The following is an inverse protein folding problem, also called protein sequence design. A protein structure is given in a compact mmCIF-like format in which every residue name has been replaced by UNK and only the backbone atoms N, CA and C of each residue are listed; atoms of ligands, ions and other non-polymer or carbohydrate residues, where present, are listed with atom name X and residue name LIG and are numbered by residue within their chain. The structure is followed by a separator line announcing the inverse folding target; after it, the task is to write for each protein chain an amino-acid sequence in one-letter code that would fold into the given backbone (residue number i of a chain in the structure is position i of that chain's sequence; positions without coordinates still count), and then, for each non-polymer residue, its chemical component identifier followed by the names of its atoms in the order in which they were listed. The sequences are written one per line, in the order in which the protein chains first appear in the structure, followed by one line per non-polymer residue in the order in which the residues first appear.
data_IF_488961941078
#
_entry.id   IF_488961941078
#
_cell.length_a   1.000
_cell.length_b   1.000
_cell.length_c   1.000
_cell.angle_alpha   90.00
_cell.angle_beta   90.00
_cell.angle_gamma   90.00
#
_symmetry.space_group_name_H-M   'P 1'
#
loop_
_entity.id
_entity.type
_entity.pdbx_description
1 polymer ?
#
# COMPACT_ATOMS: atom_id res chain seq x y z
N UNK A 1 -23.81 -16.20 -37.76
CA UNK A 1 -22.64 -16.10 -37.49
C UNK A 1 -23.24 -14.43 -36.43
N UNK A 2 -24.43 -14.90 -35.71
CA UNK A 2 -24.89 -13.85 -34.60
C UNK A 2 -24.96 -14.93 -33.03
N UNK A 3 -24.65 -15.50 -32.83
CA UNK A 3 -24.78 -16.45 -31.77
C UNK A 3 -23.17 -16.56 -31.01
N UNK A 4 -22.30 -16.37 -31.88
CA UNK A 4 -20.46 -16.36 -31.02
C UNK A 4 -20.36 -15.13 -30.41
N UNK A 5 -20.75 -14.41 -31.19
CA UNK A 5 -20.27 -12.75 -30.93
C UNK A 5 -20.43 -12.84 -29.60
N UNK A 6 -22.21 -13.33 -29.10
CA UNK A 6 -22.45 -12.92 -27.96
C UNK A 6 -22.29 -13.70 -26.54
N UNK A 7 -21.51 -14.87 -27.01
CA UNK A 7 -20.36 -15.70 -26.05
C UNK A 7 -18.83 -15.33 -25.77
N UNK A 8 -18.43 -14.64 -26.88
CA UNK A 8 -16.95 -13.83 -26.04
C UNK A 8 -17.28 -12.76 -25.52
N UNK A 9 -19.01 -12.35 -25.60
CA UNK A 9 -18.84 -10.92 -24.78
C UNK A 9 -18.95 -11.07 -23.29
N UNK A 10 -19.24 -12.37 -23.12
CA UNK A 10 -19.63 -12.73 -21.47
C UNK A 10 -18.28 -13.37 -20.85
N UNK A 11 -17.29 -14.21 -21.21
CA UNK A 11 -16.15 -14.20 -21.10
C UNK A 11 -14.46 -13.05 -20.96
N UNK A 12 -14.99 -12.18 -21.50
CA UNK A 12 -14.00 -10.84 -20.95
C UNK A 12 -14.59 -10.16 -19.96
N UNK A 13 -15.83 -10.24 -19.39
CA UNK A 13 -16.03 -9.82 -18.05
C UNK A 13 -15.32 -9.38 -16.73
N UNK A 14 -14.86 -10.81 -16.75
CA UNK A 14 -14.18 -10.72 -15.36
C UNK A 14 -12.47 -10.19 -15.50
N UNK A 15 -12.18 -9.97 -16.86
CA UNK A 15 -10.63 -9.22 -17.35
C UNK A 15 -10.18 -7.80 -16.83
N UNK A 16 -11.39 -7.66 -16.93
CA UNK A 16 -11.52 -6.28 -16.81
C UNK A 16 -11.44 -5.72 -15.35
N UNK A 17 -11.17 -6.32 -14.44
CA UNK A 17 -10.71 -6.00 -12.83
C UNK A 17 -8.97 -5.47 -12.85
N UNK A 18 -9.01 -4.42 -13.22
CA UNK A 18 -7.61 -3.81 -13.12
C UNK A 18 -7.53 -3.63 -11.90
N UNK A 19 -6.82 -4.41 -11.10
CA UNK A 19 -6.44 -4.21 -9.56
C UNK A 19 -5.10 -2.82 -10.09
N UNK A 20 -5.57 -1.52 -9.08
CA UNK A 20 -5.50 -0.20 -9.02
C UNK A 20 -3.68 -0.56 -8.17
N UNK A 21 -2.52 0.09 -8.65
CA UNK A 21 -1.22 -0.04 -7.84
C UNK A 21 -2.18 1.52 -6.98
N UNK A 22 -1.49 0.94 -5.62
CA UNK A 22 -1.58 1.74 -4.68
C UNK A 22 -0.57 2.43 -4.30
N UNK A 23 -0.44 4.12 -4.11
CA UNK A 23 0.94 5.02 -4.04
C UNK A 23 0.35 5.53 -2.56
N UNK A 24 1.57 5.39 -1.71
CA UNK A 24 1.03 6.53 -0.41
C UNK A 24 1.57 8.14 -0.79
N UNK A 25 1.16 9.05 -0.63
CA UNK A 25 1.23 10.08 -0.31
C UNK A 25 1.74 10.91 0.68
N UNK A 26 1.04 11.79 1.18
CA UNK A 26 1.60 12.56 2.86
C UNK A 26 0.84 11.72 3.43
N UNK A 27 1.51 11.07 4.48
CA UNK A 27 1.13 9.43 5.64
C UNK A 27 2.17 10.12 6.83
N UNK A 28 1.76 9.11 7.81
CA UNK A 28 2.26 8.58 8.58
C UNK A 28 2.18 7.00 8.89
N UNK A 29 2.98 6.67 9.18
CA UNK A 29 2.88 4.29 9.56
C UNK A 29 3.63 4.27 10.76
N UNK A 30 3.03 3.41 11.71
CA UNK A 30 3.44 3.23 12.92
C UNK A 30 3.47 1.96 12.35
N UNK A 31 4.87 0.75 13.11
CA UNK A 31 4.28 -0.55 12.99
C UNK A 31 5.04 -0.83 14.37
N UNK A 32 4.23 -1.31 15.58
CA UNK A 32 4.48 -1.52 16.52
C UNK A 32 4.16 -3.17 16.71
N UNK A 33 5.35 -3.84 17.07
CA UNK A 33 5.89 -5.52 17.23
C UNK A 33 6.25 -5.56 18.78
N UNK A 34 5.50 -6.64 19.88
CA UNK A 34 6.45 -6.65 20.97
C UNK A 34 7.19 -8.24 20.80
N UNK A 35 7.97 -8.17 21.65
CA UNK A 35 8.40 -9.29 22.00
C UNK A 35 7.51 -10.64 22.57
N UNK A 36 6.51 -10.59 23.28
CA UNK A 36 5.28 -11.13 23.42
C UNK A 36 4.40 -11.35 21.96
N UNK A 37 4.98 -11.05 20.94
CA UNK A 37 4.05 -11.06 19.39
C UNK A 37 2.98 -10.34 19.67
N UNK A 38 2.70 -9.55 20.56
CA UNK A 38 1.59 -8.45 20.20
C UNK A 38 2.12 -7.17 19.16
N UNK A 39 1.13 -7.11 18.36
CA UNK A 39 1.28 -5.96 17.61
C UNK A 39 0.13 -5.35 17.30
N UNK A 40 0.48 -3.93 17.05
CA UNK A 40 -0.63 -3.21 16.43
C UNK A 40 0.09 -1.77 15.20
N UNK A 41 -0.40 -1.76 13.74
CA UNK A 41 -0.04 -1.76 12.61
C UNK A 41 -0.96 -0.13 12.54
N UNK A 42 -0.77 0.79 12.33
CA UNK A 42 -1.15 2.16 12.02
C UNK A 42 -0.83 2.97 10.92
N UNK A 43 -1.26 3.14 9.96
CA UNK A 43 -1.51 4.28 8.91
C UNK A 43 -2.67 5.15 8.71
N UNK A 44 -1.92 6.31 8.68
CA UNK A 44 -2.84 7.96 8.64
C UNK A 44 -2.48 8.56 7.23
N UNK A 45 -2.92 8.73 6.35
CA UNK A 45 -2.91 9.22 5.17
C UNK A 45 -3.35 9.30 3.49
N UNK A 46 -2.74 10.11 3.51
CA UNK A 46 -3.12 10.01 1.63
C UNK A 46 -2.53 8.99 0.65
N UNK A 47 -3.67 8.27 0.11
CA UNK A 47 -3.18 7.17 -0.60
C UNK A 47 -4.04 7.45 -2.05
N UNK A 48 -2.98 7.28 -3.30
CA UNK A 48 -3.16 7.39 -4.71
C UNK A 48 -3.82 5.93 -5.19
N UNK A 49 -5.11 5.66 -5.90
CA UNK A 49 -5.31 4.30 -6.40
C UNK A 49 -4.85 5.15 -7.96
N UNK A 50 -3.63 4.57 -9.25
CA UNK A 50 -3.09 4.35 -9.95
C UNK A 50 -4.06 3.50 -10.71
N UNK A 51 -4.64 4.40 -12.05
CA UNK A 51 -5.35 3.13 -13.03
C UNK A 51 -4.10 3.25 -14.18
N UNK A 52 -3.41 2.03 -14.22
CA UNK A 52 -3.31 2.01 -15.33
C UNK A 52 -3.57 2.20 -16.81
N UNK A 53 -5.21 2.00 -17.26
CA UNK A 53 -5.55 2.15 -18.61
C UNK A 53 -5.81 3.93 -18.45
N UNK A 54 -5.91 4.55 -17.72
CA UNK A 54 -6.13 6.44 -17.15
C UNK A 54 -4.49 6.94 -17.75
N UNK A 55 -3.53 6.38 -17.53
CA UNK A 55 -2.26 7.00 -18.30
C UNK A 55 -1.67 6.47 -19.77
N UNK A 56 -2.28 5.24 -20.22
CA UNK A 56 -2.24 4.95 -21.64
C UNK A 56 -3.31 5.50 -22.37
N UNK A 57 -4.32 6.52 -22.06
CA UNK A 57 -5.25 6.74 -22.88
C UNK A 57 -4.96 8.29 -23.48
N UNK A 58 -4.51 9.33 -22.87
CA UNK A 58 -4.27 10.29 -23.65
C UNK A 58 -3.61 10.52 -25.01
N UNK A 59 -4.27 9.63 -25.67
CA UNK A 59 -4.00 9.75 -27.42
C UNK A 59 -4.65 10.00 -28.27
N UNK A 60 -5.73 10.15 -27.73
CA UNK A 60 -7.02 10.41 -28.97
C UNK A 60 -8.06 11.65 -28.61
N UNK A 61 -7.87 12.22 -29.58
CA UNK A 61 -9.08 13.68 -29.71
C UNK A 61 -10.23 12.76 -30.41
N UNK A 62 -10.89 13.46 -28.75
CA UNK A 62 -12.70 13.88 -29.46
C UNK A 62 -13.12 14.22 -27.67
N UNK A 63 -14.09 15.11 -27.69
CA UNK A 63 -15.29 15.93 -26.82
C UNK A 63 -14.62 15.74 -25.50
N UNK A 64 -14.63 17.12 -24.73
CA UNK A 64 -14.67 17.18 -23.36
C UNK A 64 -16.22 17.16 -22.90
N UNK A 65 -17.28 16.68 -23.05
CA UNK A 65 -17.97 15.76 -22.77
C UNK A 65 -18.06 14.75 -22.52
N UNK A 66 -17.70 13.81 -23.25
CA UNK A 66 -17.39 12.60 -22.90
C UNK A 66 -16.22 12.27 -21.68
N UNK A 67 -15.30 13.05 -21.83
CA UNK A 67 -14.42 13.29 -20.53
C UNK A 67 -15.00 13.95 -19.39
N UNK A 68 -15.75 14.57 -19.21
CA UNK A 68 -16.78 14.67 -18.02
C UNK A 68 -17.18 13.69 -17.66
N UNK A 69 -18.28 12.84 -18.30
CA UNK A 69 -19.28 11.94 -17.85
C UNK A 69 -18.17 10.84 -17.05
N UNK A 70 -17.39 10.55 -18.06
CA UNK A 70 -16.45 9.18 -17.62
C UNK A 70 -15.91 9.59 -15.81
N UNK A 71 -15.21 10.45 -15.87
CA UNK A 71 -14.89 11.19 -14.69
C UNK A 71 -15.39 10.93 -13.43
N UNK A 72 -17.11 11.52 -14.06
CA UNK A 72 -18.32 11.37 -12.83
C UNK A 72 -18.12 9.77 -13.10
N UNK A 73 -17.92 9.27 -13.51
CA UNK A 73 -18.23 8.08 -13.45
C UNK A 73 -17.33 7.03 -12.66
N UNK A 74 -16.41 7.55 -12.92
CA UNK A 74 -14.59 7.18 -12.03
C UNK A 74 -14.96 7.82 -10.76
N UNK A 75 -14.82 8.94 -10.51
CA UNK A 75 -15.44 9.28 -9.20
C UNK A 75 -16.49 8.63 -8.11
N UNK A 76 -17.41 8.41 -8.96
CA UNK A 76 -18.61 7.93 -8.39
C UNK A 76 -17.90 6.15 -7.83
N UNK A 77 -17.17 5.64 -8.69
CA UNK A 77 -16.77 4.03 -8.45
C UNK A 77 -16.05 4.62 -7.12
N UNK A 78 -15.15 5.22 -6.99
CA UNK A 78 -13.84 5.39 -6.00
C UNK A 78 -14.34 5.88 -4.96
N UNK A 79 -16.17 6.54 -4.78
CA UNK A 79 -16.69 6.85 -3.66
C UNK A 79 -17.05 5.38 -2.88
N UNK A 80 -17.63 4.68 -4.16
CA UNK A 80 -18.12 3.20 -3.28
C UNK A 80 -16.86 2.25 -3.11
N UNK A 81 -15.76 2.57 -3.86
CA UNK A 81 -14.71 1.97 -3.22
C UNK A 81 -14.43 2.44 -1.61
N UNK A 82 -14.36 4.00 -1.75
CA UNK A 82 -14.24 3.77 0.07
C UNK A 82 -14.82 3.59 0.52
N UNK A 83 -16.42 3.68 0.85
CA UNK A 83 -17.57 2.76 1.29
C UNK A 83 -17.63 1.54 1.89
N UNK A 84 -16.89 0.96 0.75
CA UNK A 84 -16.56 -0.47 0.72
C UNK A 84 -15.30 -0.85 1.73
N UNK A 85 -14.19 -0.16 1.59
CA UNK A 85 -13.25 -0.66 2.26
C UNK A 85 -13.64 0.11 3.89
N UNK A 86 -14.13 1.19 4.06
CA UNK A 86 -14.84 1.71 5.69
C UNK A 86 -15.10 0.73 6.50
N UNK A 87 -15.70 -0.24 5.46
CA UNK A 87 -16.66 -1.55 6.08
C UNK A 87 -15.54 -3.11 6.41
N UNK A 88 -14.35 -2.44 6.19
CA UNK A 88 -13.20 -3.57 6.46
C UNK A 88 -12.80 -3.18 8.03
N UNK A 89 -12.17 -4.37 8.61
CA UNK A 89 -11.43 -4.28 9.78
C UNK A 89 -10.01 -3.78 9.55
N UNK A 90 -10.15 -2.73 11.02
CA UNK A 90 -9.00 -2.18 10.71
C UNK A 90 -9.18 -0.58 10.22
N UNK A 91 -9.81 -0.26 8.96
CA UNK A 91 -9.91 1.24 8.48
C UNK A 91 -11.36 1.87 9.82
N UNK A 92 -10.67 2.72 10.02
CA UNK A 92 -11.06 3.77 11.25
C UNK A 92 -12.03 5.31 10.21
N UNK A 93 -11.50 5.24 8.84
CA UNK A 93 -12.29 6.30 7.96
C UNK A 93 -11.59 6.22 6.88
N UNK A 94 -12.42 6.22 5.40
CA UNK A 94 -11.67 6.34 4.60
C UNK A 94 -12.41 6.80 3.41
N UNK A 95 -11.95 8.22 3.01
CA UNK A 95 -12.50 9.41 2.41
C UNK A 95 -11.93 9.45 1.03
N UNK A 96 -12.40 9.51 -0.33
CA UNK A 96 -12.35 9.40 -1.26
C UNK A 96 -12.31 11.74 -1.70
N UNK A 97 -11.12 11.76 -2.23
CA UNK A 97 -10.57 13.33 -2.58
C UNK A 97 -11.16 13.70 -3.51
N UNK A 98 -11.10 12.86 -4.52
CA UNK A 98 -11.35 13.54 -5.89
C UNK A 98 -10.00 12.88 -6.88
N UNK A 99 -10.03 12.85 -8.42
CA UNK A 99 -8.68 12.58 -8.87
C UNK A 99 -7.46 11.33 -8.35
N UNK A 100 -8.11 10.31 -8.05
CA UNK A 100 -7.88 8.87 -7.48
C UNK A 100 -7.12 8.91 -6.33
N UNK A 101 -7.08 10.32 -5.44
CA UNK A 101 -6.76 10.37 -3.95
C UNK A 101 -7.56 10.07 -2.77
N UNK A 102 -7.11 8.89 -1.89
CA UNK A 102 -8.04 8.73 -0.50
C UNK A 102 -7.35 9.19 0.58
N UNK A 103 -7.92 9.45 1.66
CA UNK A 103 -7.42 10.24 2.89
C UNK A 103 -7.92 9.05 3.51
N UNK A 104 -6.72 8.44 4.27
CA UNK A 104 -6.86 7.02 4.83
C UNK A 104 -6.67 7.20 6.61
N UNK A 105 -7.36 6.50 7.11
CA UNK A 105 -7.17 6.50 8.50
C UNK A 105 -6.79 4.83 9.18
N UNK A 106 -6.22 4.15 9.56
CA UNK A 106 -5.74 2.76 9.54
C UNK A 106 -5.66 2.41 11.10
N UNK A 107 -6.00 1.28 11.20
CA UNK A 107 -5.15 1.05 12.66
C UNK A 107 -5.59 -0.44 12.79
N UNK A 108 -4.74 -1.71 12.98
CA UNK A 108 -5.11 -3.11 13.46
C UNK A 108 -4.38 -3.13 14.54
N UNK A 109 -4.77 -3.94 15.35
CA UNK A 109 -3.79 -4.81 16.76
C UNK A 109 -4.21 -6.01 16.80
N UNK A 110 -3.67 -7.31 16.84
CA UNK A 110 -3.97 -8.54 17.35
C UNK A 110 -2.44 -9.64 17.67
N UNK A 111 -2.51 -10.36 17.57
CA UNK A 111 -1.04 -11.65 17.65
C UNK A 111 -0.61 -11.78 16.59
N UNK A 112 0.64 -11.37 16.09
CA UNK A 112 1.43 -12.05 15.27
C UNK A 112 1.90 -13.69 15.32
N UNK A 113 0.62 -14.49 14.59
CA UNK A 113 0.96 -15.20 14.40
C UNK A 113 0.97 -16.15 12.98
N UNK A 114 0.92 -14.93 12.36
CA UNK A 114 0.96 -15.24 10.65
C UNK A 114 1.74 -13.50 9.53
N UNK A 115 2.01 -13.90 8.76
CA UNK A 115 2.71 -12.83 7.84
C UNK A 115 1.15 -11.78 8.01
N UNK A 116 2.17 -10.73 8.11
CA UNK A 116 0.54 -9.34 7.78
C UNK A 116 1.55 -8.52 6.58
N UNK A 117 0.38 -7.78 6.07
CA UNK A 117 0.67 -7.02 4.68
C UNK A 117 -0.23 -6.38 4.72
N UNK A 118 0.22 -4.96 4.77
CA UNK A 118 -1.18 -3.70 4.21
C UNK A 118 -0.72 -2.65 2.89
N UNK A 119 -1.45 -2.21 2.08
CA UNK A 119 -2.98 -2.90 2.06
C UNK A 119 -2.96 -4.09 1.36
N UNK A 120 -3.79 -4.81 2.00
CA UNK A 120 -4.10 -6.72 1.12
C UNK A 120 -5.68 -6.02 0.37
N UNK A 121 -5.41 -6.45 -0.85
CA UNK A 121 -6.60 -6.57 -1.81
C UNK A 121 -6.44 -7.79 -2.41
N UNK A 122 -7.54 -8.56 -2.48
CA UNK A 122 -7.80 -9.93 -2.51
C UNK A 122 -7.84 -9.90 -4.50
N UNK A 123 -8.56 -8.83 -5.29
CA UNK A 123 -8.95 -8.88 -6.44
C UNK A 123 -7.18 -8.32 -6.78
N UNK A 124 -6.33 -7.83 -6.50
CA UNK A 124 -5.26 -7.11 -7.03
C UNK A 124 -4.17 -8.61 -7.52
N UNK A 125 -4.38 -8.37 -8.96
CA UNK A 125 -3.12 -9.74 -9.98
C UNK A 125 -1.66 -9.50 -8.96
N UNK A 126 -1.49 -8.18 -8.75
CA UNK A 126 -0.35 -8.01 -8.44
C UNK A 126 -0.38 -6.88 -7.04
N UNK A 127 0.50 -7.56 -6.04
CA UNK A 127 0.52 -6.99 -4.56
C UNK A 127 1.72 -6.35 -4.25
N UNK A 128 1.93 -5.01 -4.28
CA UNK A 128 3.08 -4.01 -4.03
C UNK A 128 2.43 -3.71 -2.32
N UNK A 129 2.46 -4.32 -1.00
CA UNK A 129 2.31 -3.86 -0.10
C UNK A 129 3.02 -2.60 0.24
N UNK A 130 2.19 -1.69 1.41
CA UNK A 130 3.01 -0.77 1.94
C UNK A 130 4.18 -1.41 2.83
N UNK A 131 3.67 -2.58 3.30
CA UNK A 131 4.53 -2.91 4.77
C UNK A 131 4.46 -4.18 4.30
N UNK A 132 4.91 -5.13 4.81
CA UNK A 132 4.97 -6.46 4.54
C UNK A 132 6.02 -6.82 6.17
N UNK A 133 5.08 -7.76 6.55
CA UNK A 133 5.55 -8.60 7.81
C UNK A 133 5.87 -10.11 7.64
N UNK A 134 6.75 -10.68 7.54
CA UNK A 134 6.98 -11.93 7.99
C UNK A 134 7.72 -12.69 9.01
N UNK A 135 6.54 -13.52 9.31
CA UNK A 135 7.02 -14.25 11.05
C UNK A 135 7.82 -15.72 10.57
N UNK A 136 8.78 -15.92 11.06
CA UNK A 136 9.37 -17.72 10.94
C UNK A 136 8.77 -18.46 12.44
N UNK A 137 9.14 -19.36 11.89
CA UNK A 137 8.43 -20.30 13.09
C UNK A 137 9.69 -20.47 14.52
N UNK A 138 11.47 -19.85 13.72
CA UNK A 138 12.27 -19.62 14.86
C UNK A 138 12.24 -18.23 15.49
N UNK A 139 11.09 -17.70 15.85
CA UNK A 139 10.85 -16.71 16.20
C UNK A 139 11.62 -15.33 15.41
N UNK A 140 12.05 -15.55 14.35
CA UNK A 140 12.54 -14.17 13.12
C UNK A 140 11.03 -13.47 12.97
N UNK A 141 11.10 -12.01 12.77
CA UNK A 141 9.92 -11.59 11.99
C UNK A 141 11.32 -10.44 11.41
N UNK A 142 11.19 -10.87 10.31
CA UNK A 142 11.11 -9.73 9.06
C UNK A 142 10.28 -8.49 8.72
N UNK A 143 10.51 -6.94 8.81
CA UNK A 143 9.80 -6.18 8.79
C UNK A 143 10.66 -5.27 7.16
N UNK A 144 9.79 -4.98 6.38
CA UNK A 144 9.96 -4.37 5.28
C UNK A 144 8.80 -3.63 4.78
N UNK A 145 9.42 -2.43 4.20
CA UNK A 145 8.34 -1.61 3.68
C UNK A 145 8.63 -0.98 1.88
N UNK A 146 8.37 -2.22 1.56
CA UNK A 146 8.48 -1.83 -0.32
C UNK A 146 7.51 -0.76 -0.87
N UNK A 147 6.49 -0.29 -0.34
CA UNK A 147 6.11 1.09 -0.93
C UNK A 147 6.90 2.02 -0.63
N UNK A 148 7.34 2.73 0.59
CA UNK A 148 7.98 3.66 0.83
C UNK A 148 9.08 3.74 0.57
N UNK A 149 9.52 3.53 -0.72
CA UNK A 149 10.94 3.66 -1.34
C UNK A 149 10.58 3.54 -3.14
N UNK A 150 12.09 4.31 -3.95
CA UNK A 150 11.58 4.20 -5.16
C UNK A 150 11.77 2.86 -5.83
N UNK A 151 13.13 2.39 -5.10
CA UNK A 151 13.92 1.16 -5.57
C UNK A 151 13.73 0.32 -5.73
N UNK A 152 12.46 -0.42 -4.90
CA UNK A 152 11.91 -1.55 -3.87
C UNK A 152 12.38 -2.77 -5.22
N UNK A 153 13.35 -3.34 -5.14
CA UNK A 153 13.75 -4.56 -6.11
C UNK A 153 12.33 -5.65 -6.47
N UNK A 154 12.18 -5.18 -4.99
CA UNK A 154 10.98 -6.86 -5.04
C UNK A 154 9.56 -5.98 -6.07
N UNK A 155 9.55 -4.66 -6.55
CA UNK A 155 8.75 -3.97 -7.41
C UNK A 155 9.31 -3.87 -8.99
N UNK A 156 10.35 -4.60 -8.92
CA UNK A 156 11.07 -4.32 -10.12
C UNK A 156 10.20 -5.89 -10.88
N UNK A 157 9.12 -6.45 -11.36
CA UNK A 157 9.07 -7.00 -12.27
C UNK A 157 8.68 -6.50 -13.52
N UNK A 158 8.05 -7.23 -14.08
CA UNK A 158 8.18 -6.22 -15.95
C UNK A 158 7.08 -5.40 -16.02
N UNK A 159 6.65 -4.92 -14.97
CA UNK A 159 6.08 -3.46 -14.70
C UNK A 159 7.18 -2.61 -13.81
N UNK A 160 8.09 -2.72 -14.06
CA UNK A 160 9.09 -1.49 -13.31
C UNK A 160 9.00 -0.14 -14.08
N UNK A 161 8.51 0.28 -15.46
CA UNK A 161 8.48 1.65 -15.69
C UNK A 161 7.06 2.08 -15.22
N UNK A 162 6.15 1.47 -14.44
CA UNK A 162 4.99 1.87 -13.33
C UNK A 162 5.23 2.84 -12.33
N UNK A 163 6.23 1.87 -11.74
CA UNK A 163 7.49 2.28 -10.21
C UNK A 163 7.54 3.74 -10.36
N UNK A 164 8.02 4.07 -10.94
CA UNK A 164 8.48 5.65 -11.41
C UNK A 164 7.56 6.57 -11.30
N UNK A 165 6.48 6.55 -11.30
CA UNK A 165 5.22 7.89 -11.32
C UNK A 165 4.34 7.51 -9.88
N UNK A 166 5.03 6.63 -9.38
CA UNK A 166 4.12 6.35 -7.80
C UNK A 166 4.89 6.85 -6.65
N UNK A 167 6.03 6.87 -6.87
CA UNK A 167 7.29 7.55 -5.98
C UNK A 167 7.04 9.21 -5.80
N UNK A 168 6.78 9.35 -6.74
CA UNK A 168 6.70 11.17 -6.84
C UNK A 168 6.25 12.12 -5.74
N UNK A 169 5.14 11.04 -5.06
CA UNK A 169 4.17 11.63 -4.05
C UNK A 169 4.36 11.05 -2.61
N UNK A 170 5.54 10.67 -2.36
CA UNK A 170 6.24 10.10 -1.11
C UNK A 170 6.57 11.03 -0.35
N UNK A 171 5.69 11.40 0.97
CA UNK A 171 6.22 12.85 1.38
C UNK A 171 5.60 11.88 3.43
N UNK A 172 6.55 11.32 4.13
CA UNK A 172 5.91 10.78 5.12
C UNK A 172 6.94 10.35 6.00
N UNK A 173 6.45 9.49 7.17
CA UNK A 173 7.47 8.96 8.07
C UNK A 173 6.79 7.37 8.27
N UNK A 174 8.07 6.59 8.50
CA UNK A 174 7.75 5.33 8.85
C UNK A 174 8.07 5.20 10.39
N UNK A 175 7.52 4.44 11.47
CA UNK A 175 7.88 4.25 12.56
C UNK A 175 7.98 2.74 13.32
N UNK A 176 9.39 2.53 13.23
CA UNK A 176 9.19 1.34 13.73
C UNK A 176 9.48 1.16 15.31
N UNK A 177 7.98 0.49 16.77
CA UNK A 177 8.25 0.62 17.87
C UNK A 177 8.21 -0.66 18.02
N UNK A 178 9.81 -0.96 19.14
CA UNK A 178 9.34 -2.22 19.50
C UNK A 178 10.21 -2.62 21.04
N UNK A 179 9.97 -3.87 22.42
CA UNK A 179 10.64 -3.86 23.02
C UNK A 179 11.54 -5.02 22.83
N UNK A 180 10.99 -5.89 21.57
CA UNK A 180 12.06 -7.31 20.95
C UNK A 180 13.57 -6.50 20.60
N UNK A 181 14.39 -7.69 20.62
CA UNK A 181 15.28 -7.36 20.01
C UNK A 181 15.55 -7.11 18.59
N UNK A 182 16.15 -6.53 18.69
CA UNK A 182 16.56 -5.82 17.14
C UNK A 182 18.04 -6.79 16.63
N UNK A 183 17.82 -7.47 15.63
CA UNK A 183 18.97 -7.85 14.70
C UNK A 183 19.40 -7.17 13.89
N UNK A 184 18.79 -6.65 12.95
CA UNK A 184 19.50 -5.81 12.03
C UNK A 184 18.77 -4.56 11.52
N UNK A 185 18.74 -3.84 10.87
CA UNK A 185 18.43 -2.66 10.42
C UNK A 185 18.76 -1.65 9.48
N UNK A 186 18.25 -1.51 8.87
CA UNK A 186 19.60 0.06 7.34
C UNK A 186 18.89 1.38 8.09
N UNK A 187 18.06 1.31 9.40
CA UNK A 187 17.86 2.50 10.05
C UNK A 187 19.36 3.03 9.58
N UNK A 188 19.22 4.79 9.46
CA UNK A 188 21.00 5.40 9.87
C UNK A 188 20.96 6.02 10.60
N UNK A 189 20.07 6.43 11.33
CA UNK A 189 19.85 7.39 12.44
C UNK A 189 19.90 6.43 13.74
N UNK A 190 20.04 5.63 13.89
CA UNK A 190 19.97 4.40 15.09
C UNK A 190 18.80 4.16 15.60
N UNK A 191 19.00 3.54 16.51
CA UNK A 191 17.83 2.98 17.49
C UNK A 191 17.67 3.92 18.43
N UNK A 192 16.51 5.00 18.82
CA UNK A 192 16.25 5.83 19.56
C UNK A 192 15.35 5.03 20.63
N UNK A 193 15.15 5.73 22.14
CA UNK A 193 13.82 5.28 23.09
C UNK A 193 14.60 5.12 24.19
N UNK A 194 13.46 4.88 24.99
CA UNK A 194 13.60 5.06 26.30
C UNK A 194 12.37 3.73 27.25
N UNK A 195 13.07 3.85 28.33
CA UNK A 195 12.33 2.94 29.49
C UNK A 195 12.16 0.97 28.43
N UNK A 196 12.79 0.93 27.62
CA UNK A 196 13.02 -0.45 26.78
C UNK A 196 12.20 -0.94 25.83
N UNK A 197 12.01 0.59 25.70
CA UNK A 197 11.73 0.70 24.41
C UNK A 197 12.25 1.40 23.31
N UNK A 198 12.40 0.51 21.70
CA UNK A 198 13.59 0.89 20.66
C UNK A 198 12.61 1.24 19.36
N UNK A 199 12.95 2.32 18.62
CA UNK A 199 12.48 3.08 17.78
C UNK A 199 13.39 3.44 16.97
N UNK A 200 12.97 2.85 15.71
CA UNK A 200 13.30 3.21 14.39
C UNK A 200 12.83 3.76 13.76
N UNK A 201 13.10 5.18 12.95
CA UNK A 201 12.19 6.23 12.09
C UNK A 201 13.07 6.33 10.73
N UNK A 202 12.52 6.09 9.78
CA UNK A 202 12.78 6.38 8.64
C UNK A 202 11.96 7.32 7.69
N UNK A 203 12.57 8.96 7.86
CA UNK A 203 11.86 9.65 6.84
C UNK A 203 12.32 8.70 5.19
N UNK A 204 10.21 9.36 4.82
CA UNK A 204 9.99 8.98 3.39
C UNK A 204 9.71 10.19 2.54
N UNK A 205 10.65 9.97 1.75
CA UNK A 205 10.53 11.49 0.39
C UNK A 205 10.85 10.28 -0.87
N UNK A 206 10.68 11.12 -1.77
CA UNK A 206 11.03 10.65 -3.52
C UNK A 206 12.41 10.44 -3.64
N UNK A 207 13.61 10.68 -2.53
CA UNK A 207 14.81 10.28 -3.10
C UNK A 207 14.79 9.46 -1.84
N UNK A 208 13.92 8.24 -1.32
CA UNK A 208 14.26 7.18 -0.49
C UNK A 208 14.28 6.03 -1.69
N UNK A 209 15.37 5.47 -1.61
CA UNK A 209 16.02 4.74 -2.11
C UNK A 209 15.74 3.35 -2.06
N UNK A 210 15.83 2.97 -1.10
CA UNK A 210 16.06 1.62 -0.22
C UNK A 210 14.68 1.69 0.88
N UNK A 211 13.66 0.51 0.48
CA UNK A 211 13.32 0.15 1.53
C UNK A 211 13.31 0.28 3.03
N UNK A 212 12.70 0.92 3.67
CA UNK A 212 12.89 0.42 5.50
C UNK A 212 12.68 -0.74 5.50
N UNK A 213 13.59 -1.20 6.51
CA UNK A 213 13.59 -2.79 6.79
C UNK A 213 14.59 -3.16 8.41
N UNK A 214 13.74 -4.22 8.38
CA UNK A 214 14.33 -4.33 10.09
C UNK A 214 14.04 -6.14 10.52
N UNK A 215 15.27 -6.57 11.18
CA UNK A 215 15.01 -7.79 11.54
C UNK A 215 15.01 -7.82 13.27
N UNK A 216 13.34 -9.02 13.56
CA UNK A 216 13.44 -8.71 15.04
C UNK A 216 13.43 -10.08 15.69
N UNK A 217 13.71 -10.31 16.72
CA UNK A 217 13.59 -11.76 17.15
C UNK A 217 12.62 -11.19 18.57
N UNK A 218 11.45 -12.07 18.01
CA UNK A 218 10.45 -12.00 19.11
C UNK A 218 10.23 -13.52 19.84
N UNK A 219 9.71 -13.74 21.14
CA UNK A 219 9.67 -15.21 22.01
C UNK A 219 8.84 -16.26 20.96
#
# INVERSE_FOLDING_TARGET
MGAWFRLAALIAAPLLLTGCLLTPGKFTSKLTINADRSFTYAYAGEVYALDPNTSMGEAGTDRATDSAAKKAETDAKKRAIADALGKEAGYRSVRYLGDGKFLIDYEISGRLDHNFVYPFNLDAQAIVPFVAVELRANGTVRVKAPGFAKDSKDQAGPMGGMADSSSDKLDGRFVLDTDAEIVSTNNEDGVQGAGGRKVLSWKVSPLTRDAPTAVLRVK
#
